data_IF_612063261689
#
_entry.id   IF_612063261689
#
_cell.length_a   1.000
_cell.length_b   1.000
_cell.length_c   1.000
_cell.angle_alpha   90.00
_cell.angle_beta   90.00
_cell.angle_gamma   90.00
#
_symmetry.space_group_name_H-M   'P 1'
#
loop_
_entity.id
_entity.type
_entity.pdbx_description
1 polymer ?
#
# COMPACT_ATOMS: atom_id res chain seq x y z
N UNK A 1 16.06 40.97 104.53
CA UNK A 1 15.59 40.94 105.01
C UNK A 1 14.94 40.35 105.57
N UNK A 2 14.30 40.55 107.33
CA UNK A 2 13.41 39.91 108.25
C UNK A 2 13.12 38.35 107.62
N UNK A 3 13.25 36.91 108.40
CA UNK A 3 13.18 37.29 109.96
C UNK A 3 11.83 36.39 110.54
N UNK A 4 11.63 35.43 111.12
CA UNK A 4 11.08 35.02 112.12
C UNK A 4 10.87 33.63 112.52
N UNK A 5 11.47 33.16 113.13
CA UNK A 5 11.39 32.86 114.96
C UNK A 5 10.29 31.73 115.03
N UNK A 6 11.03 30.08 115.49
CA UNK A 6 10.19 29.77 115.89
C UNK A 6 9.28 29.59 116.82
N UNK A 7 8.86 29.19 116.71
CA UNK A 7 7.38 28.46 118.13
C UNK A 7 7.23 26.79 117.67
N UNK A 8 7.72 26.20 118.47
CA UNK A 8 7.36 25.02 119.18
C UNK A 8 6.24 24.80 120.53
N UNK A 9 5.14 24.42 119.63
CA UNK A 9 4.06 23.82 121.40
C UNK A 9 3.41 23.04 120.81
N UNK A 10 3.56 21.80 121.44
CA UNK A 10 3.22 20.26 121.09
C UNK A 10 1.76 20.35 121.09
N UNK A 11 0.51 20.06 120.96
CA UNK A 11 -0.43 19.48 121.66
C UNK A 11 -0.75 18.15 120.13
N UNK A 12 -0.59 17.31 121.71
CA UNK A 12 -0.86 15.63 121.09
C UNK A 12 -2.50 15.47 120.80
N UNK A 13 -2.74 14.91 119.47
CA UNK A 13 -4.11 14.67 119.36
C UNK A 13 -3.66 13.36 117.90
N UNK A 14 -3.97 12.19 117.94
CA UNK A 14 -3.12 10.95 117.09
C UNK A 14 -3.56 11.22 115.60
N UNK A 15 -2.51 11.81 114.86
CA UNK A 15 -3.14 11.73 113.32
C UNK A 15 -3.00 10.71 112.76
N UNK A 16 -4.07 10.37 111.94
CA UNK A 16 -4.12 9.62 111.22
C UNK A 16 -2.76 8.92 110.98
N UNK A 17 -2.30 7.72 111.05
CA UNK A 17 -1.43 7.35 110.69
C UNK A 17 -1.87 6.61 109.36
N UNK A 18 -0.48 6.77 107.95
CA UNK A 18 -0.79 6.13 106.67
C UNK A 18 -1.04 4.68 107.07
N UNK A 19 -2.31 4.31 106.81
CA UNK A 19 -2.70 3.19 106.51
C UNK A 19 -2.02 2.34 105.97
N UNK A 20 -1.03 1.23 106.29
CA UNK A 20 -0.13 0.87 105.21
C UNK A 20 -0.72 0.45 104.01
N UNK A 21 -2.26 -0.29 104.50
CA UNK A 21 -2.72 -0.83 103.73
C UNK A 21 -3.41 -0.01 102.02
N UNK A 22 -3.63 1.38 102.55
CA UNK A 22 -3.78 2.12 101.54
C UNK A 22 -2.62 2.63 100.64
N UNK A 23 -0.94 2.92 101.51
CA UNK A 23 -0.37 3.16 100.44
C UNK A 23 0.04 1.77 99.43
N UNK A 24 0.16 0.60 100.18
CA UNK A 24 0.16 -0.70 99.56
C UNK A 24 -0.86 -0.91 98.22
N UNK A 25 -2.04 -0.41 98.30
CA UNK A 25 -2.68 -0.67 97.30
C UNK A 25 -2.93 0.76 96.18
N UNK A 26 -2.52 1.94 96.80
CA UNK A 26 -1.99 3.09 95.77
C UNK A 26 -0.55 2.09 94.76
N UNK A 27 0.39 1.73 95.37
CA UNK A 27 1.77 1.57 94.71
C UNK A 27 1.12 0.06 93.65
N UNK A 28 0.18 -0.84 94.73
CA UNK A 28 -0.12 -1.68 93.63
C UNK A 28 -0.77 -1.63 92.19
N UNK A 29 -1.73 -0.49 92.28
CA UNK A 29 -2.56 -0.30 91.72
C UNK A 29 -1.26 0.79 90.62
N UNK A 30 -0.55 1.16 90.76
CA UNK A 30 0.46 1.98 90.11
C UNK A 30 1.08 1.05 89.79
N UNK A 31 1.67 -0.10 90.25
CA UNK A 31 2.71 -0.61 88.97
C UNK A 31 1.67 -2.02 88.61
N UNK A 32 0.14 -2.19 88.68
CA UNK A 32 -0.43 -2.88 87.44
C UNK A 32 -0.58 -1.65 86.00
N UNK A 33 -0.80 -0.10 86.49
CA UNK A 33 -0.65 0.67 85.46
C UNK A 33 0.74 0.25 84.63
N UNK A 34 1.73 0.19 85.27
CA UNK A 34 2.71 0.36 84.86
C UNK A 34 2.90 -1.20 83.58
N UNK A 35 2.58 -2.04 84.87
CA UNK A 35 2.51 -3.31 83.45
C UNK A 35 1.74 -3.18 82.84
N UNK A 36 0.53 -2.87 82.36
CA UNK A 36 -0.50 -2.36 81.56
C UNK A 36 0.44 -1.50 80.51
N UNK A 37 0.80 -0.56 80.71
CA UNK A 37 1.64 0.26 79.59
C UNK A 37 2.94 -0.38 79.37
N UNK A 38 3.15 -0.99 79.85
CA UNK A 38 4.74 -2.29 79.33
C UNK A 38 4.56 -3.76 78.61
N UNK A 39 3.47 -3.83 78.99
CA UNK A 39 2.22 -5.06 77.75
C UNK A 39 2.01 -4.58 76.58
N UNK A 40 1.39 -3.22 76.58
CA UNK A 40 1.23 -2.35 75.36
C UNK A 40 2.51 -2.10 74.39
N UNK A 41 3.54 -1.20 75.15
CA UNK A 41 4.42 -1.12 74.32
C UNK A 41 5.11 -2.45 73.97
N UNK A 42 5.22 -3.59 74.59
CA UNK A 42 5.69 -4.80 74.50
C UNK A 42 4.93 -5.53 72.80
N UNK A 43 3.37 -5.33 73.19
CA UNK A 43 2.72 -5.57 71.94
C UNK A 43 2.81 -4.59 70.00
N UNK A 44 3.03 -3.73 70.85
CA UNK A 44 3.52 -2.67 69.82
C UNK A 44 4.71 -2.54 68.90
N UNK A 45 5.78 -3.12 70.00
CA UNK A 45 7.13 -3.61 69.33
C UNK A 45 7.12 -4.92 68.64
N UNK A 46 6.49 -5.60 69.01
CA UNK A 46 6.05 -6.85 68.53
C UNK A 46 5.68 -6.62 67.33
N UNK A 47 4.13 -6.12 67.16
CA UNK A 47 4.08 -5.48 65.78
C UNK A 47 5.15 -5.18 64.64
N UNK A 48 5.47 -3.94 65.14
CA UNK A 48 6.46 -3.04 64.50
C UNK A 48 7.74 -3.78 64.23
N UNK A 49 8.75 -4.73 64.79
CA UNK A 49 9.59 -5.42 64.60
C UNK A 49 9.06 -6.60 63.43
N UNK A 50 7.48 -7.48 63.90
CA UNK A 50 7.19 -8.34 62.32
C UNK A 50 6.99 -7.84 61.39
N UNK A 51 6.05 -5.60 61.41
CA UNK A 51 5.79 -5.30 60.09
C UNK A 51 7.44 -5.04 59.09
N UNK A 52 8.49 -4.87 60.08
CA UNK A 52 10.03 -4.39 59.54
C UNK A 52 10.34 -5.52 59.32
N UNK A 53 10.41 -6.56 59.64
CA UNK A 53 11.00 -8.25 59.43
C UNK A 53 10.19 -8.18 57.80
N UNK A 54 9.09 -8.21 57.90
CA UNK A 54 7.93 -8.37 56.44
C UNK A 54 8.63 -7.57 55.50
N UNK A 55 8.38 -6.16 55.55
CA UNK A 55 8.89 -5.53 54.50
C UNK A 55 10.47 -5.41 54.03
N UNK A 56 11.30 -5.57 55.09
CA UNK A 56 12.91 -6.10 54.42
C UNK A 56 12.47 -7.74 53.72
N UNK A 57 11.72 -8.86 54.28
CA UNK A 57 11.67 -9.87 53.03
C UNK A 57 11.24 -9.29 51.84
N UNK A 58 10.10 -8.40 51.70
CA UNK A 58 9.43 -8.08 50.59
C UNK A 58 10.50 -7.37 49.92
N UNK A 59 11.37 -6.38 50.49
CA UNK A 59 12.26 -5.73 49.68
C UNK A 59 13.28 -6.67 49.25
N UNK A 60 14.22 -7.23 49.78
CA UNK A 60 14.69 -8.41 48.91
C UNK A 60 14.18 -9.34 48.01
N UNK A 61 12.70 -9.72 48.28
CA UNK A 61 12.22 -10.69 47.00
C UNK A 61 12.11 -9.53 45.92
N UNK A 62 11.71 -8.33 45.70
CA UNK A 62 11.60 -7.50 45.15
C UNK A 62 13.21 -6.87 44.44
N UNK A 63 14.34 -6.67 45.34
CA UNK A 63 15.46 -7.21 44.50
C UNK A 63 15.66 -8.23 43.82
N UNK A 64 15.79 -9.32 44.47
CA UNK A 64 15.97 -11.10 43.61
C UNK A 64 15.04 -10.90 42.42
N UNK A 65 13.63 -9.94 42.44
CA UNK A 65 13.31 -10.39 41.12
C UNK A 65 13.95 -9.09 40.10
N UNK A 66 14.12 -8.11 40.44
CA UNK A 66 15.07 -7.32 39.66
C UNK A 66 15.80 -7.88 39.23
N UNK A 67 16.80 -8.04 39.86
CA UNK A 67 18.32 -9.05 39.52
C UNK A 67 17.69 -9.42 38.71
N UNK A 68 17.02 -10.83 38.58
CA UNK A 68 17.00 -11.95 37.70
C UNK A 68 16.26 -11.17 36.36
N UNK A 69 15.19 -10.30 36.12
CA UNK A 69 14.54 -9.66 34.88
C UNK A 69 15.78 -8.89 34.58
N UNK A 70 16.57 -8.10 35.40
CA UNK A 70 17.95 -7.84 34.32
C UNK A 70 18.98 -8.23 33.72
N UNK A 71 19.42 -10.02 34.46
CA UNK A 71 20.18 -10.68 33.36
C UNK A 71 19.37 -11.69 32.39
N UNK A 72 17.81 -11.44 32.14
CA UNK A 72 16.98 -12.02 31.51
C UNK A 72 16.92 -11.09 29.92
N UNK A 73 16.65 -9.57 30.66
CA UNK A 73 17.00 -8.58 29.64
C UNK A 73 18.44 -8.68 29.22
N UNK A 74 19.33 -8.24 29.74
CA UNK A 74 21.02 -8.94 29.04
C UNK A 74 21.00 -9.89 28.03
N UNK A 75 20.41 -11.08 28.74
CA UNK A 75 21.09 -12.17 27.85
C UNK A 75 19.58 -12.37 26.63
N UNK A 76 18.85 -11.53 26.54
CA UNK A 76 17.93 -11.47 25.74
C UNK A 76 18.59 -10.41 24.75
N UNK A 77 18.94 -8.89 25.05
CA UNK A 77 19.41 -7.99 24.06
C UNK A 77 20.68 -8.66 23.14
N UNK A 78 21.53 -9.66 24.00
CA UNK A 78 22.75 -10.06 23.48
C UNK A 78 22.30 -11.12 22.31
N UNK A 79 21.08 -11.94 22.73
CA UNK A 79 20.71 -12.77 21.90
C UNK A 79 19.93 -12.51 20.65
N UNK A 80 18.74 -11.30 20.80
CA UNK A 80 18.49 -10.54 19.91
C UNK A 80 18.65 -9.75 19.05
N UNK A 81 19.43 -8.85 19.61
CA UNK A 81 20.78 -7.71 18.76
C UNK A 81 21.26 -8.53 17.72
N UNK A 82 22.27 -9.36 17.66
CA UNK A 82 22.50 -9.99 16.20
C UNK A 82 21.63 -10.78 15.67
N UNK A 83 20.52 -11.19 16.37
CA UNK A 83 19.58 -12.01 15.38
C UNK A 83 18.82 -10.87 14.34
N UNK A 84 18.50 -9.53 14.30
CA UNK A 84 18.13 -8.43 13.99
C UNK A 84 19.16 -8.06 13.26
N UNK A 85 20.66 -7.75 13.67
CA UNK A 85 21.44 -7.54 12.81
C UNK A 85 21.74 -8.35 11.25
N UNK A 86 21.77 -9.61 12.11
CA UNK A 86 21.70 -10.43 10.44
C UNK A 86 20.08 -10.65 9.73
N UNK A 87 19.46 -10.63 10.43
CA UNK A 87 18.29 -10.34 9.39
C UNK A 87 18.01 -9.09 8.67
N UNK A 88 18.54 -8.14 8.98
CA UNK A 88 18.49 -6.91 8.70
C UNK A 88 19.33 -7.20 7.20
N UNK A 89 20.70 -7.69 7.49
CA UNK A 89 21.82 -7.61 6.46
C UNK A 89 20.96 -8.72 5.37
N UNK A 90 20.34 -10.16 5.64
CA UNK A 90 19.77 -10.58 4.91
C UNK A 90 18.83 -10.09 4.09
N UNK A 91 18.12 -8.84 4.56
CA UNK A 91 17.27 -8.44 3.51
C UNK A 91 17.80 -7.22 2.69
N UNK A 92 18.85 -6.28 3.10
CA UNK A 92 19.29 -5.51 2.85
C UNK A 92 20.17 -6.02 1.47
N UNK A 93 20.70 -7.58 1.21
CA UNK A 93 21.25 -8.08 0.52
C UNK A 93 20.24 -8.72 -0.87
N UNK A 94 19.19 -9.05 0.27
CA UNK A 94 18.21 -9.25 -0.91
C UNK A 94 17.57 -8.07 -1.90
N UNK A 95 17.43 -6.69 -1.01
CA UNK A 95 16.74 -6.08 -1.79
C UNK A 95 18.38 -5.77 -3.05
N UNK A 96 19.13 -5.66 -2.68
CA UNK A 96 20.47 -5.40 -3.10
C UNK A 96 20.34 -6.22 -4.87
N UNK A 97 20.18 -7.91 -4.46
CA UNK A 97 19.65 -8.75 -5.82
C UNK A 97 17.92 -8.03 -6.86
N UNK A 98 17.50 -7.69 -6.09
CA UNK A 98 16.41 -7.25 -6.57
C UNK A 98 16.07 -5.81 -7.36
N UNK A 99 17.12 -5.19 -6.71
CA UNK A 99 17.55 -3.85 -7.79
C UNK A 99 18.27 -3.93 -8.62
N UNK A 100 19.29 -5.30 -8.09
CA UNK A 100 20.33 -5.99 -10.02
C UNK A 100 19.03 -6.05 -11.11
N UNK A 101 17.76 -7.26 -10.68
CA UNK A 101 16.93 -7.60 -11.61
C UNK A 101 16.02 -6.51 -12.16
N UNK A 102 15.35 -5.81 -11.41
CA UNK A 102 14.22 -5.50 -11.19
C UNK A 102 15.00 -4.34 -13.16
N UNK A 103 15.88 -3.50 -13.18
CA UNK A 103 15.78 -2.84 -14.87
C UNK A 103 16.06 -4.34 -16.10
N UNK A 104 16.52 -5.42 -15.71
CA UNK A 104 16.38 -6.09 -16.74
C UNK A 104 14.71 -6.71 -17.44
N UNK A 105 13.86 -6.54 -16.03
CA UNK A 105 12.79 -7.18 -15.93
C UNK A 105 12.39 -5.53 -16.54
N UNK A 106 12.62 -4.91 -16.53
CA UNK A 106 11.70 -3.44 -17.27
C UNK A 106 12.32 -3.38 -18.60
N UNK A 107 13.84 -3.54 -19.07
CA UNK A 107 13.85 -4.04 -20.47
C UNK A 107 12.79 -5.31 -20.87
N UNK A 108 13.07 -6.34 -20.48
CA UNK A 108 11.92 -7.32 -20.89
C UNK A 108 10.58 -6.84 -21.31
N UNK A 109 9.92 -6.29 -20.48
CA UNK A 109 8.47 -5.83 -20.36
C UNK A 109 8.75 -4.49 -21.75
N UNK A 110 9.17 -3.70 -22.05
CA UNK A 110 9.64 -2.62 -22.93
C UNK A 110 9.70 -3.59 -24.55
N UNK A 111 10.23 -4.38 -24.40
CA UNK A 111 10.32 -5.69 -25.36
C UNK A 111 9.52 -6.07 -26.17
N UNK A 112 8.47 -6.58 -24.51
CA UNK A 112 7.15 -7.18 -25.00
C UNK A 112 6.10 -6.25 -25.61
N UNK A 113 6.03 -4.95 -24.70
CA UNK A 113 5.59 -4.22 -25.04
C UNK A 113 5.33 -3.68 -26.60
N UNK A 114 6.83 -3.06 -27.27
CA UNK A 114 6.68 -3.12 -28.62
C UNK A 114 6.80 -4.17 -29.53
N UNK A 115 6.59 -5.32 -29.02
CA UNK A 115 5.77 -6.47 -29.86
C UNK A 115 4.63 -6.04 -29.86
N UNK A 116 3.76 -5.90 -28.68
CA UNK A 116 2.87 -6.08 -29.05
C UNK A 116 2.21 -4.81 -29.57
N UNK A 117 2.48 -3.88 -29.41
CA UNK A 117 2.25 -2.32 -30.39
C UNK A 117 2.57 -2.68 -32.03
N UNK A 118 3.49 -3.58 -32.43
CA UNK A 118 3.61 -3.53 -33.74
C UNK A 118 2.97 -5.02 -33.99
N UNK A 119 2.37 -6.25 -33.01
CA UNK A 119 1.00 -6.83 -33.41
C UNK A 119 0.12 -6.16 -34.00
N UNK A 120 -0.21 -5.01 -33.06
CA UNK A 120 -1.62 -4.27 -33.15
C UNK A 120 -1.71 -3.60 -34.23
N UNK A 121 -0.20 -2.50 -34.74
CA UNK A 121 -0.14 -1.86 -36.24
C UNK A 121 -1.26 -2.81 -36.75
N UNK A 122 -0.10 -3.89 -37.26
CA UNK A 122 -0.15 -4.71 -38.16
C UNK A 122 -1.43 -5.32 -38.67
N UNK A 123 -2.25 -5.92 -37.34
CA UNK A 123 -3.50 -5.96 -37.43
C UNK A 123 -4.59 -5.21 -37.91
N UNK A 124 -4.71 -3.92 -37.03
CA UNK A 124 -4.91 -2.56 -37.75
C UNK A 124 -4.90 -2.04 -39.49
N UNK A 125 -3.52 -2.79 -39.69
CA UNK A 125 -3.14 -2.07 -41.30
C UNK A 125 -4.13 -4.15 -42.01
N UNK A 126 -4.25 -5.01 -41.37
CA UNK A 126 -4.69 -6.30 -42.08
C UNK A 126 -6.57 -6.20 -41.92
N UNK A 127 -7.01 -5.38 -41.32
CA UNK A 127 -8.43 -5.47 -40.91
C UNK A 127 -8.75 -4.09 -41.85
N UNK A 128 -8.01 -3.28 -42.18
CA UNK A 128 -8.30 -2.07 -43.05
C UNK A 128 -7.93 -2.88 -44.78
N UNK A 129 -6.85 -3.73 -45.01
CA UNK A 129 -7.00 -4.42 -45.75
C UNK A 129 -7.99 -5.49 -46.30
N UNK A 130 -8.71 -5.71 -45.61
CA UNK A 130 -9.96 -6.72 -45.18
C UNK A 130 -10.81 -6.29 -45.44
N UNK A 131 -10.99 -5.17 -44.85
CA UNK A 131 -12.20 -4.03 -44.82
C UNK A 131 -12.57 -3.52 -46.58
N UNK A 132 -11.40 -3.11 -47.17
CA UNK A 132 -11.29 -3.18 -48.60
C UNK A 132 -11.32 -4.17 -49.28
N UNK A 133 -10.83 -5.37 -48.66
CA UNK A 133 -11.19 -6.68 -49.66
C UNK A 133 -12.77 -6.94 -49.37
N UNK A 134 -13.55 -6.59 -48.71
CA UNK A 134 -14.91 -6.59 -48.33
C UNK A 134 -15.50 -6.19 -49.12
N UNK A 135 -15.50 -4.56 -49.50
CA UNK A 135 -15.94 -3.58 -50.02
C UNK A 135 -16.85 -3.98 -51.08
N UNK A 136 -18.19 -3.73 -51.74
CA UNK A 136 -18.40 -4.28 -53.32
C UNK A 136 -17.69 -4.02 -54.50
N UNK A 137 -17.96 -4.89 -55.25
CA UNK A 137 -17.41 -4.93 -56.68
C UNK A 137 -17.25 -3.73 -57.21
N UNK A 138 -18.38 -3.16 -57.52
CA UNK A 138 -19.39 -2.00 -58.30
C UNK A 138 -18.57 -0.67 -57.33
N UNK A 139 -18.43 -0.65 -56.19
CA UNK A 139 -17.93 0.31 -55.38
C UNK A 139 -16.23 0.24 -55.45
N UNK A 140 -15.33 -1.01 -55.55
CA UNK A 140 -14.07 -1.00 -55.61
C UNK A 140 -13.57 -0.51 -57.23
N UNK A 141 -14.67 -0.82 -58.29
CA UNK A 141 -14.52 -0.98 -59.96
C UNK A 141 -14.36 0.96 -60.06
N UNK A 142 -15.21 1.53 -59.29
CA UNK A 142 -15.90 3.08 -59.38
C UNK A 142 -14.33 3.64 -58.83
N UNK A 143 -14.16 3.47 -57.82
CA UNK A 143 -12.88 3.77 -57.01
C UNK A 143 -11.43 3.35 -57.65
N UNK A 144 -11.19 2.61 -57.92
CA UNK A 144 -10.10 1.97 -59.15
C UNK A 144 -9.99 2.97 -60.45
N UNK A 145 -10.92 2.88 -60.84
CA UNK A 145 -11.15 4.57 -62.03
C UNK A 145 -10.58 5.74 -61.81
N UNK A 146 -11.50 5.83 -60.70
CA UNK A 146 -11.24 7.79 -60.30
C UNK A 146 -10.48 7.86 -59.00
N UNK A 147 -9.88 7.31 -57.89
CA UNK A 147 -9.38 7.80 -57.04
C UNK A 147 -7.80 6.81 -57.04
N UNK A 148 -6.33 7.78 -57.22
CA UNK A 148 -5.46 7.71 -57.16
C UNK A 148 -5.10 6.75 -56.20
N UNK A 149 -5.78 6.56 -55.12
CA UNK A 149 -4.84 5.78 -53.74
C UNK A 149 -6.15 4.42 -53.42
N UNK A 150 -5.84 3.41 -54.74
CA UNK A 150 -6.07 2.16 -54.42
C UNK A 150 -5.00 1.17 -54.29
N UNK A 151 -4.71 0.80 -53.22
CA UNK A 151 -3.50 -0.28 -52.60
C UNK A 151 -3.11 -0.98 -53.94
N UNK A 152 -3.54 -1.01 -55.03
CA UNK A 152 -3.59 -2.37 -55.86
C UNK A 152 -2.48 -1.98 -56.96
N UNK A 153 -1.97 -3.63 -57.55
CA UNK A 153 -0.42 -2.89 -57.93
C UNK A 153 -0.38 -2.09 -59.23
N UNK A 154 0.57 -1.13 -59.86
CA UNK A 154 0.36 -0.47 -60.58
C UNK A 154 0.01 -0.80 -62.19
N UNK A 155 0.52 -2.01 -62.33
CA UNK A 155 0.17 -2.94 -63.24
C UNK A 155 -1.64 -2.94 -63.88
N UNK A 156 -2.05 -3.60 -63.03
CA UNK A 156 -3.36 -3.97 -62.69
C UNK A 156 -4.52 -2.39 -62.92
N UNK A 157 -3.66 -1.36 -62.40
CA UNK A 157 -4.04 -0.35 -62.72
C UNK A 157 -4.35 0.31 -64.38
N UNK A 158 -2.86 -0.26 -64.49
CA UNK A 158 -2.41 0.85 -66.51
C UNK A 158 -3.75 -0.62 -67.23
N UNK A 159 -3.64 -2.00 -66.83
CA UNK A 159 -4.51 -2.69 -67.51
C UNK A 159 -6.07 -1.99 -67.26
N UNK A 160 -6.51 -1.97 -66.55
CA UNK A 160 -7.82 -1.34 -66.69
C UNK A 160 -8.19 -0.07 -67.18
N UNK A 161 -7.02 0.68 -67.00
CA UNK A 161 -6.99 2.11 -68.05
C UNK A 161 -7.65 1.65 -69.83
N UNK A 162 -5.96 0.88 -69.82
CA UNK A 162 -6.11 0.33 -71.52
C UNK A 162 -7.25 -0.28 -72.19
N UNK A 163 -7.80 -1.11 -71.18
CA UNK A 163 -8.89 -1.75 -71.39
C UNK A 163 -9.91 -0.83 -71.68
N UNK A 164 -10.44 -0.09 -71.04
CA UNK A 164 -11.39 1.11 -71.17
C UNK A 164 -10.99 2.02 -72.19
N UNK A 165 -10.04 2.72 -72.68
CA UNK A 165 -9.20 3.48 -73.37
C UNK A 165 -9.25 2.06 -74.73
N UNK A 166 -9.05 1.50 -74.82
CA UNK A 166 -9.41 0.56 -76.05
C UNK A 166 -11.25 0.56 -76.87
N UNK A 167 -11.73 -0.26 -75.50
CA UNK A 167 -12.90 -0.20 -75.49
C UNK A 167 -13.98 1.25 -76.18
N UNK A 168 -13.20 2.69 -75.96
CA UNK A 168 -13.68 3.94 -76.21
C UNK A 168 -13.62 4.17 -77.76
N UNK A 169 -11.94 3.57 -78.12
CA UNK A 169 -11.58 3.69 -79.54
C UNK A 169 -12.44 2.90 -80.16
N UNK A 170 -12.57 1.44 -79.66
CA UNK A 170 -13.70 0.83 -80.12
C UNK A 170 -14.95 1.55 -80.92
N UNK A 171 -15.57 2.17 -79.56
CA UNK A 171 -16.42 2.74 -79.75
C UNK A 171 -16.61 4.00 -80.91
N UNK A 172 -15.61 4.81 -80.87
CA UNK A 172 -15.60 5.67 -81.42
C UNK A 172 -15.08 5.58 -82.83
N UNK A 173 -14.82 3.89 -83.53
CA UNK A 173 -14.41 3.63 -84.54
C UNK A 173 -15.49 3.03 -85.22
N UNK A 174 -16.56 2.16 -84.52
CA UNK A 174 -18.24 1.99 -84.70
C UNK A 174 -18.54 3.07 -84.94
N UNK A 175 -18.54 4.07 -84.60
CA UNK A 175 -19.82 5.03 -84.70
C UNK A 175 -19.08 5.94 -85.52
N UNK A 176 -17.41 6.21 -86.34
CA UNK A 176 -17.31 6.62 -87.40
C UNK A 176 -17.95 5.96 -88.54
N UNK A 177 -17.56 4.60 -88.44
CA UNK A 177 -18.22 3.38 -89.38
C UNK A 177 -19.67 3.63 -90.10
N UNK A 178 -20.69 3.64 -89.28
CA UNK A 178 -21.79 4.23 -89.05
C UNK A 178 -22.49 5.88 -89.53
N UNK A 179 -21.12 6.24 -89.43
CA UNK A 179 -21.44 7.63 -89.73
C UNK A 179 -21.50 7.82 -91.00
N UNK A 180 -20.01 7.37 -91.55
CA UNK A 180 -19.72 6.89 -93.02
C UNK A 180 -20.42 5.96 -93.61
N UNK A 181 -21.22 5.12 -93.18
CA UNK A 181 -22.57 4.35 -93.68
C UNK A 181 -23.44 4.92 -94.04
N UNK A 182 -23.60 5.91 -93.06
CA UNK A 182 -25.28 6.61 -93.37
C UNK A 182 -24.81 7.73 -94.11
N UNK A 183 -23.67 8.17 -93.99
CA UNK A 183 -23.07 9.64 -95.29
C UNK A 183 -23.53 8.87 -96.85
N UNK A 184 -23.14 7.38 -96.90
CA UNK A 184 -22.76 6.95 -98.33
C UNK A 184 -24.50 6.49 -98.81
N UNK A 185 -25.10 6.22 -97.68
CA UNK A 185 -26.75 5.45 -98.28
C UNK A 185 -27.32 6.93 -98.31
N UNK A 186 -26.89 7.93 -97.60
CA UNK A 186 -27.55 9.31 -97.88
C UNK A 186 -26.86 9.47 -98.92
N UNK A 187 -25.76 9.80 -99.66
CA UNK A 187 -25.82 9.89 -101.13
C UNK A 187 -25.88 9.02 -101.81
N UNK A 188 -26.17 7.75 -101.78
CA UNK A 188 -27.12 6.93 -102.72
C UNK A 188 -28.36 7.67 -103.01
N UNK A 189 -28.85 8.14 -101.79
CA UNK A 189 -30.60 8.10 -102.18
C UNK A 189 -30.55 9.51 -102.78
N UNK A 190 -29.54 10.13 -103.20
CA UNK A 190 -29.77 11.52 -103.62
C UNK A 190 -29.53 10.84 -105.44
N UNK A 191 -28.51 9.81 -105.51
CA UNK A 191 -28.62 9.27 -107.11
C UNK A 191 -29.69 9.06 -107.59
N UNK A 192 -30.69 8.28 -106.47
CA UNK A 192 -31.66 7.51 -107.13
C UNK A 192 -33.24 8.58 -107.05
N UNK A 193 -33.04 9.97 -106.61
CA UNK A 193 -33.49 10.85 -106.50
C UNK A 193 -33.57 11.62 -108.01
N UNK A 194 -32.83 12.25 -108.61
CA UNK A 194 -32.51 13.08 -109.58
C UNK A 194 -33.19 11.86 -110.74
N UNK A 195 -33.31 10.59 -110.75
CA UNK A 195 -33.68 9.32 -111.92
C UNK A 195 -35.40 9.29 -111.78
N UNK A 196 -35.73 9.78 -110.82
CA UNK A 196 -37.25 9.82 -111.00
C UNK A 196 -38.19 11.23 -111.43
N UNK A 197 -37.30 12.06 -111.33
CA UNK A 197 -37.52 13.31 -111.90
C UNK A 197 -37.34 13.61 -113.45
N UNK A 198 -36.89 12.75 -114.41
CA UNK A 198 -37.14 12.82 -115.37
C UNK A 198 -38.15 11.69 -116.02
#
# INVERSE_FOLDING_TARGET
MRGRKLSMSRFAGPGPQPNLTSVYEVMSRRTLHYEQEIQDFESRLAINLGNSRAISTLLHEAKSVVEQHQHQTAAALETTRPHIEQTLAEDLAALEQLDVHLPRVEEELVCIGHVYDCGRVKAQELVTDLEWLDSPLTTRLRKILFTASAPVSTRVKALFRTLFALAFFLGVWIAWLTLEGAVRAHRQRLVWGERLLS
#
